data_IF_631375570155
#
_entry.id   IF_631375570155
#
_cell.length_a   1.000
_cell.length_b   1.000
_cell.length_c   1.000
_cell.angle_alpha   90.00
_cell.angle_beta   90.00
_cell.angle_gamma   90.00
#
_symmetry.space_group_name_H-M   'P 1'
#
loop_
_entity.id
_entity.type
_entity.pdbx_description
1 polymer ?
#
# COMPACT_ATOMS: atom_id res chain seq x y z
N UNK A 1 3.27 37.62 -11.98
CA UNK A 1 2.47 37.45 -10.34
C UNK A 1 1.57 36.08 -11.24
N UNK A 2 0.62 36.01 -11.87
CA UNK A 2 -0.17 34.61 -12.16
C UNK A 2 0.98 33.43 -12.72
N UNK A 3 1.61 33.28 -13.04
CA UNK A 3 2.70 32.52 -13.64
C UNK A 3 3.16 31.14 -12.58
N UNK A 4 3.72 32.02 -11.50
CA UNK A 4 4.01 31.58 -10.22
C UNK A 4 3.49 30.60 -9.63
N UNK A 5 1.73 31.43 -9.38
CA UNK A 5 0.69 30.71 -8.85
C UNK A 5 0.27 29.50 -9.25
N UNK A 6 0.72 29.34 -10.64
CA UNK A 6 0.42 27.96 -11.25
C UNK A 6 1.23 27.17 -11.44
N UNK A 7 2.76 27.63 -11.40
CA UNK A 7 3.59 26.52 -11.14
C UNK A 7 3.57 25.80 -9.80
N UNK A 8 3.73 26.66 -8.60
CA UNK A 8 3.25 26.08 -7.27
C UNK A 8 2.15 25.13 -7.35
N UNK A 9 0.79 25.16 -7.99
CA UNK A 9 -0.21 24.79 -7.61
C UNK A 9 0.21 23.27 -8.18
N UNK A 10 0.46 23.33 -9.90
CA UNK A 10 0.98 21.82 -10.16
C UNK A 10 2.19 21.16 -8.91
N UNK A 11 3.34 21.89 -9.14
CA UNK A 11 4.20 21.12 -7.87
C UNK A 11 3.49 20.54 -6.87
N UNK A 12 2.43 21.43 -5.90
CA UNK A 12 1.75 20.79 -4.92
C UNK A 12 1.29 19.31 -5.42
N UNK A 13 0.04 19.46 -6.46
CA UNK A 13 -0.39 18.65 -7.19
C UNK A 13 0.61 17.20 -7.11
N UNK A 14 1.50 17.37 -7.61
CA UNK A 14 2.23 16.37 -8.01
C UNK A 14 2.99 15.64 -6.94
N UNK A 15 3.08 16.57 -5.68
CA UNK A 15 3.71 15.87 -4.23
C UNK A 15 2.81 15.05 -3.85
N UNK A 16 1.38 15.91 -3.87
CA UNK A 16 0.32 14.91 -2.84
C UNK A 16 0.18 13.51 -3.88
N UNK A 17 -0.03 13.73 -4.87
CA UNK A 17 -0.22 12.49 -6.33
C UNK A 17 1.09 11.31 -5.85
N UNK A 18 2.08 11.68 -5.06
CA UNK A 18 3.35 10.57 -4.86
C UNK A 18 3.78 10.40 -3.50
N UNK A 19 2.45 10.85 -2.53
CA UNK A 19 2.28 9.99 -1.19
C UNK A 19 2.00 8.53 -1.84
N UNK A 20 3.24 7.76 -1.14
CA UNK A 20 2.48 6.62 -1.51
C UNK A 20 1.47 6.05 0.03
N UNK A 21 0.52 5.48 -0.81
CA UNK A 21 -0.22 4.39 0.53
C UNK A 21 0.33 4.29 1.20
N UNK A 22 0.41 4.07 2.61
CA UNK A 22 1.30 3.70 3.40
C UNK A 22 0.11 2.34 3.72
N UNK A 23 1.01 1.22 3.17
CA UNK A 23 0.26 -0.17 3.96
C UNK A 23 -0.69 -0.49 4.36
N UNK A 24 -2.18 0.23 4.09
CA UNK A 24 -2.92 -0.46 5.50
C UNK A 24 -3.42 -1.75 5.70
N UNK A 25 -2.26 -2.40 6.54
CA UNK A 25 -2.53 -4.09 6.32
C UNK A 25 -3.94 -4.22 6.93
N UNK A 26 -5.09 -5.40 6.83
CA UNK A 26 -5.78 -5.18 7.85
C UNK A 26 -5.74 -6.16 8.98
N UNK A 27 -6.68 -5.48 9.74
CA UNK A 27 -6.41 -6.38 11.36
C UNK A 27 -6.13 -7.78 11.07
N UNK A 28 -5.12 -8.38 11.57
CA UNK A 28 -5.64 -10.21 11.68
C UNK A 28 -7.05 -10.92 12.67
N UNK A 29 -7.47 -10.20 13.35
CA UNK A 29 -8.58 -10.61 14.34
C UNK A 29 -9.43 -11.41 13.40
N UNK A 30 -9.64 -12.08 13.86
CA UNK A 30 -10.86 -13.57 13.10
C UNK A 30 -10.13 -14.01 11.80
N UNK A 31 -8.93 -14.05 11.48
CA UNK A 31 -8.48 -14.24 10.25
C UNK A 31 -7.79 -15.89 10.89
N UNK A 32 -8.47 -16.66 9.77
CA UNK A 32 -7.65 -18.20 9.82
C UNK A 32 -6.57 -18.31 8.87
N UNK A 33 -5.37 -18.78 9.98
CA UNK A 33 -4.50 -18.41 8.53
C UNK A 33 -4.15 -19.92 8.30
N UNK A 34 -3.78 -20.85 7.41
CA UNK A 34 -3.12 -22.00 6.77
C UNK A 34 -1.92 -22.07 7.59
N UNK A 35 -1.46 -21.29 8.20
CA UNK A 35 0.15 -21.14 8.92
C UNK A 35 1.32 -21.74 8.05
N UNK A 36 0.60 -21.40 6.59
CA UNK A 36 1.95 -21.87 5.51
C UNK A 36 3.19 -20.80 5.33
N UNK A 37 4.50 -21.08 6.03
CA UNK A 37 5.09 -19.70 5.21
C UNK A 37 5.57 -19.32 4.13
N UNK A 38 5.19 -18.08 3.95
CA UNK A 38 5.13 -17.61 2.03
C UNK A 38 5.64 -16.21 2.41
N UNK A 39 6.52 -15.40 1.77
CA UNK A 39 6.71 -14.05 1.72
C UNK A 39 6.62 -13.58 -0.02
N UNK A 40 5.63 -12.48 0.57
CA UNK A 40 5.28 -11.89 -1.17
C UNK A 40 6.24 -9.98 -0.88
N UNK A 41 6.34 -9.42 -1.92
CA UNK A 41 6.71 -7.94 -1.64
C UNK A 41 6.04 -7.22 -2.48
N UNK A 42 5.59 -5.86 -1.94
CA UNK A 42 4.65 -5.01 -1.95
C UNK A 42 4.81 -5.10 -3.77
N UNK A 43 5.83 -4.91 -4.60
CA UNK A 43 5.32 -5.07 -5.72
C UNK A 43 4.97 -6.01 -6.47
N UNK A 44 4.84 -7.40 -5.91
CA UNK A 44 4.54 -8.17 -6.35
C UNK A 44 2.82 -8.57 -6.03
N UNK A 45 2.17 -7.41 -5.14
CA UNK A 45 0.93 -7.18 -4.86
C UNK A 45 0.32 -6.33 -5.47
N UNK A 46 1.31 -5.25 -5.51
CA UNK A 46 0.72 -4.36 -6.50
C UNK A 46 0.34 -4.27 -8.03
N UNK A 47 1.27 -6.00 -8.49
CA UNK A 47 0.45 -6.20 -10.04
C UNK A 47 -1.05 -6.64 -9.86
N UNK A 48 -1.69 -6.81 -8.21
CA UNK A 48 -3.38 -7.54 -8.98
C UNK A 48 -3.74 -6.64 -8.04
N UNK A 49 -3.58 -5.23 -7.61
CA UNK A 49 -4.14 -4.40 -6.86
C UNK A 49 -4.05 -4.34 -5.35
N UNK A 50 -3.16 -5.42 -5.14
CA UNK A 50 -3.17 -5.81 -3.54
C UNK A 50 -2.33 -5.04 -2.98
N UNK A 51 -2.02 -5.74 -1.40
CA UNK A 51 -0.94 -4.86 -0.50
C UNK A 51 -0.47 -6.39 0.01
N UNK A 52 0.89 -6.31 0.43
CA UNK A 52 1.66 -7.43 0.81
C UNK A 52 1.58 -7.03 2.85
N UNK A 53 0.99 -8.13 2.81
CA UNK A 53 0.63 -7.84 4.66
C UNK A 53 1.22 -9.09 5.21
N UNK A 54 1.74 -8.88 6.68
CA UNK A 54 1.86 -9.78 7.52
C UNK A 54 0.72 -11.05 7.87
N UNK A 55 1.06 -12.37 8.05
CA UNK A 55 0.02 -13.18 8.39
C UNK A 55 0.08 -13.47 9.81
N UNK A 56 -1.16 -13.98 10.49
CA UNK A 56 -1.10 -14.26 11.77
C UNK A 56 -0.24 -15.38 12.32
N UNK A 57 0.21 -15.96 11.76
CA UNK A 57 1.20 -17.38 11.76
C UNK A 57 2.55 -16.64 11.08
N UNK A 58 2.92 -15.47 10.65
CA UNK A 58 4.14 -15.36 10.57
C UNK A 58 3.98 -15.38 8.75
N UNK A 59 5.05 -14.77 7.68
CA UNK A 59 5.20 -14.51 6.21
C UNK A 59 4.28 -13.48 5.91
N UNK A 60 4.25 -13.31 4.87
CA UNK A 60 2.95 -12.56 4.26
C UNK A 60 2.69 -12.91 3.10
N UNK A 61 1.25 -12.39 2.80
CA UNK A 61 0.15 -12.66 1.96
C UNK A 61 -0.39 -11.35 0.81
N UNK A 62 -0.74 -11.66 -0.13
CA UNK A 62 -1.67 -10.71 -0.81
C UNK A 62 -2.92 -10.15 -0.44
N UNK A 63 -3.28 -9.26 -0.36
CA UNK A 63 -4.81 -9.22 0.65
C UNK A 63 -5.24 -7.74 0.04
N UNK A 64 -6.28 -7.47 0.18
CA UNK A 64 -7.01 -5.91 0.05
C UNK A 64 -6.73 -5.20 1.31
N UNK A 65 -5.98 -3.81 1.32
CA UNK A 65 -5.52 -3.12 1.85
C UNK A 65 -6.46 -2.31 2.99
N UNK A 66 -7.00 -1.67 3.61
CA UNK A 66 -8.09 -1.13 4.00
C UNK A 66 -8.02 0.45 3.91
#
# INVERSE_FOLDING_TARGET
MKSHTAVLAVLLFLCVASIPAQAYCPSNEGVVSDCSFSECTQEQCAADGLECCPKPCGGSWCVEGE
#
